data_IF_966441561909
#
_entry.id   IF_966441561909
#
_cell.length_a   1.000
_cell.length_b   1.000
_cell.length_c   1.000
_cell.angle_alpha   90.00
_cell.angle_beta   90.00
_cell.angle_gamma   90.00
#
_symmetry.space_group_name_H-M   'P 1'
#
loop_
_entity.id
_entity.type
_entity.pdbx_description
1 polymer ?
#
# COMPACT_ATOMS: atom_id res chain seq x y z
N UNK A 1 6.29 -6.99 -23.66
CA UNK A 1 5.13 -6.36 -23.61
C UNK A 1 5.34 -4.39 -23.61
N UNK A 2 4.44 -3.83 -24.35
CA UNK A 2 4.50 -2.11 -24.05
C UNK A 2 3.80 -2.13 -22.67
N UNK A 3 4.99 -1.96 -21.45
CA UNK A 3 4.03 -1.47 -19.97
C UNK A 3 3.25 -0.74 -19.64
N UNK A 4 2.18 -0.68 -19.59
CA UNK A 4 0.62 -0.22 -19.75
C UNK A 4 0.25 0.92 -18.76
N UNK A 5 0.81 0.91 -17.84
CA UNK A 5 0.28 1.86 -16.44
C UNK A 5 1.03 3.44 -16.09
N UNK A 6 2.13 3.73 -17.20
CA UNK A 6 3.23 4.70 -16.95
C UNK A 6 2.07 6.04 -16.75
N UNK A 7 0.46 6.06 -17.23
CA UNK A 7 -0.11 7.09 -17.35
C UNK A 7 -0.83 7.16 -16.18
N UNK A 8 -1.14 6.17 -15.04
CA UNK A 8 -2.23 5.90 -14.08
C UNK A 8 -2.19 6.93 -13.22
N UNK A 9 -2.76 7.48 -12.91
CA UNK A 9 -2.83 8.16 -12.04
C UNK A 9 -3.88 7.88 -10.77
N UNK A 10 -5.10 6.97 -11.06
CA UNK A 10 -6.00 6.73 -9.88
C UNK A 10 -6.10 5.10 -10.19
N UNK A 11 -6.08 4.62 -9.13
CA UNK A 11 -6.81 3.21 -8.76
C UNK A 11 -8.02 3.45 -8.01
N UNK A 12 -9.32 3.00 -8.65
CA UNK A 12 -10.40 3.46 -7.74
C UNK A 12 -11.51 1.68 -8.12
N UNK A 13 -11.43 1.25 -6.93
CA UNK A 13 -12.31 -0.27 -6.92
C UNK A 13 -13.15 0.18 -5.77
N UNK A 14 -14.47 -0.40 -6.49
CA UNK A 14 -16.00 -0.58 -5.21
C UNK A 14 -16.18 -1.65 -5.81
N UNK A 15 -17.01 -2.35 -4.38
CA UNK A 15 -17.87 -3.73 -4.54
C UNK A 15 -16.92 -4.59 -5.34
N UNK A 16 -16.28 -5.14 -5.21
CA UNK A 16 -15.61 -6.01 -6.46
C UNK A 16 -14.48 -6.99 -5.99
N UNK A 17 -14.52 -8.36 -6.15
CA UNK A 17 -14.47 -9.53 -5.77
C UNK A 17 -12.78 -9.16 -6.23
N UNK A 18 -11.76 -9.04 -5.64
CA UNK A 18 -10.32 -8.64 -6.05
C UNK A 18 -9.49 -9.33 -5.45
N UNK A 19 -8.41 -10.45 -6.15
CA UNK A 19 -7.80 -11.17 -5.65
C UNK A 19 -6.73 -11.18 -4.79
N UNK A 20 -5.84 -11.60 -4.35
CA UNK A 20 -4.74 -11.17 -3.44
C UNK A 20 -3.97 -10.19 -2.97
N UNK A 21 -3.94 -9.54 -4.47
CA UNK A 21 -3.33 -8.47 -4.72
C UNK A 21 -3.68 -7.49 -5.43
N UNK A 22 -3.72 -5.65 -5.42
CA UNK A 22 -3.68 -5.02 -6.38
C UNK A 22 -3.16 -4.57 -7.64
N UNK A 23 -1.94 -4.28 -6.98
CA UNK A 23 -0.71 -4.15 -7.33
C UNK A 23 0.49 -4.95 -7.61
N UNK A 24 1.10 -5.37 -8.17
CA UNK A 24 1.99 -6.34 -8.33
C UNK A 24 3.15 -5.85 -8.63
N UNK A 25 4.78 -6.47 -7.83
CA UNK A 25 5.34 -5.83 -7.68
C UNK A 25 6.15 -5.53 -8.87
N UNK A 26 5.97 -5.84 -10.13
CA UNK A 26 6.39 -5.62 -11.19
C UNK A 26 5.74 -4.61 -12.28
N UNK A 27 4.63 -4.30 -11.27
CA UNK A 27 3.95 -2.62 -12.20
C UNK A 27 4.59 -1.36 -11.11
N UNK A 28 4.90 -1.70 -10.06
CA UNK A 28 5.85 -0.92 -9.13
C UNK A 28 6.24 0.40 -9.59
N UNK A 29 7.29 -0.04 -10.54
CA UNK A 29 8.51 0.75 -11.43
C UNK A 29 7.04 1.72 -12.40
N UNK A 30 6.19 0.97 -12.64
CA UNK A 30 5.64 2.08 -13.82
C UNK A 30 4.45 2.83 -12.81
N UNK A 31 4.21 3.06 -11.82
CA UNK A 31 3.50 3.51 -10.95
C UNK A 31 3.80 5.45 -10.52
N UNK A 32 4.51 5.57 -11.59
CA UNK A 32 5.18 7.23 -11.66
C UNK A 32 4.09 8.51 -11.16
N UNK A 33 3.19 7.91 -12.53
CA UNK A 33 2.13 9.39 -11.92
C UNK A 33 0.85 8.56 -11.36
N UNK A 34 0.43 7.65 -10.24
CA UNK A 34 -0.21 6.96 -9.55
C UNK A 34 -0.07 8.49 -8.21
N UNK A 35 -1.12 9.04 -8.20
CA UNK A 35 -1.87 9.90 -7.10
C UNK A 35 -2.55 9.32 -6.16
N UNK A 36 -3.47 8.85 -6.27
CA UNK A 36 -4.90 8.56 -5.82
C UNK A 36 -4.92 6.69 -5.46
N UNK A 37 -5.39 6.26 -4.17
CA UNK A 37 -5.78 4.70 -4.53
C UNK A 37 -7.03 4.86 -3.65
N UNK A 38 -8.15 4.53 -3.84
CA UNK A 38 -9.34 4.13 -3.07
C UNK A 38 -9.84 3.07 -3.46
N UNK A 39 -10.02 2.12 -2.59
CA UNK A 39 -10.65 0.73 -2.31
C UNK A 39 -11.65 1.00 -1.10
N UNK A 40 -13.31 0.40 -1.84
CA UNK A 40 -13.88 0.12 -0.49
C UNK A 40 -15.00 -1.41 -0.91
N UNK A 41 -15.10 -2.18 0.08
CA UNK A 41 -16.11 -3.29 -0.05
C UNK A 41 -15.56 -4.10 -0.83
N UNK A 42 -14.46 -4.18 -0.88
CA UNK A 42 -13.99 -5.45 -1.88
C UNK A 42 -13.20 -6.73 -1.12
N UNK A 43 -13.65 -7.22 -1.19
CA UNK A 43 -13.50 -8.91 -1.03
C UNK A 43 -12.36 -9.55 -1.90
N UNK A 44 -11.15 -11.04 -0.70
CA UNK A 44 -10.61 -11.03 -1.11
C UNK A 44 -8.79 -10.78 -1.38
N UNK A 45 -9.14 -9.40 -1.14
CA UNK A 45 -8.11 -8.75 -1.08
C UNK A 45 -6.97 -8.42 0.14
N UNK A 46 -6.08 -9.25 0.47
CA UNK A 46 -4.97 -9.44 1.48
C UNK A 46 -4.02 -8.37 1.09
N UNK A 47 -3.70 -7.59 0.48
CA UNK A 47 -2.21 -6.78 0.33
C UNK A 47 -2.60 -5.75 -1.02
N UNK A 48 -2.27 -4.67 -0.29
CA UNK A 48 -2.33 -3.68 -2.02
C UNK A 48 -1.70 -3.68 -2.82
N UNK A 49 -0.22 -3.45 -2.06
CA UNK A 49 1.07 -3.49 -3.06
C UNK A 49 1.75 -5.28 -2.96
N UNK A 50 1.85 -6.18 -3.86
CA UNK A 50 2.61 -7.08 -3.36
C UNK A 50 4.09 -6.94 -3.69
N UNK A 51 4.65 -7.65 -2.56
CA UNK A 51 6.03 -7.52 -2.24
C UNK A 51 6.69 -8.96 -2.73
N UNK A 52 7.44 -8.88 -3.67
CA UNK A 52 8.00 -10.36 -3.80
C UNK A 52 9.40 -10.47 -3.61
N UNK A 53 9.66 -11.46 -2.58
CA UNK A 53 11.04 -11.84 -2.26
C UNK A 53 11.71 -12.45 -3.38
N UNK A 54 12.89 -11.98 -4.08
CA UNK A 54 14.07 -12.75 -4.88
C UNK A 54 14.47 -13.99 -4.28
N UNK A 55 13.69 -15.19 -3.66
CA UNK A 55 14.71 -16.10 -3.46
C UNK A 55 16.06 -16.17 -4.36
N UNK A 56 17.16 -16.09 -3.80
CA UNK A 56 18.37 -16.42 -4.74
C UNK A 56 19.55 -15.73 -5.31
N UNK A 57 19.48 -14.10 -4.97
CA UNK A 57 20.16 -13.26 -5.66
C UNK A 57 21.01 -12.53 -4.44
N UNK A 58 22.05 -11.86 -4.75
CA UNK A 58 22.45 -11.52 -3.65
C UNK A 58 21.77 -10.06 -2.93
N UNK A 59 22.34 -10.30 -1.47
CA UNK A 59 21.09 -9.95 -0.64
C UNK A 59 20.97 -7.97 -0.96
N UNK A 60 20.89 -7.44 -1.44
CA UNK A 60 21.00 -5.96 -1.96
C UNK A 60 19.19 -5.85 -0.85
N UNK A 61 19.30 -4.45 -0.10
CA UNK A 61 17.36 -3.92 0.11
C UNK A 61 17.11 -3.39 -1.08
N UNK A 62 16.02 -3.77 -1.92
CA UNK A 62 15.37 -2.90 -2.81
C UNK A 62 14.30 -2.13 -2.00
N UNK A 63 14.59 -0.81 -2.33
CA UNK A 63 13.61 0.23 -2.04
C UNK A 63 12.81 0.96 -3.32
N UNK A 64 11.62 0.64 -3.53
CA UNK A 64 10.59 0.86 -4.00
C UNK A 64 10.07 2.35 -4.10
N UNK A 65 10.33 3.55 -4.70
CA UNK A 65 9.69 4.79 -4.19
C UNK A 65 8.41 5.06 -5.41
N UNK A 66 7.32 5.29 -4.55
CA UNK A 66 5.81 5.56 -5.38
C UNK A 66 5.67 7.38 -4.87
N UNK A 67 6.07 7.92 -5.84
CA UNK A 67 6.80 9.39 -5.45
C UNK A 67 5.61 10.36 -5.66
N UNK A 68 4.78 9.93 -6.74
CA UNK A 68 3.30 11.09 -6.63
C UNK A 68 2.41 10.41 -5.70
N UNK A 69 2.03 9.65 -5.14
CA UNK A 69 1.34 8.98 -4.31
C UNK A 69 0.86 9.67 -3.03
N UNK A 70 -0.14 10.87 -3.15
CA UNK A 70 -0.55 11.84 -2.35
C UNK A 70 -1.52 11.07 -1.26
N UNK A 71 -3.00 10.67 -1.83
CA UNK A 71 -3.78 9.82 -0.94
C UNK A 71 -4.15 8.57 -1.39
N UNK A 72 -4.50 7.85 -0.25
CA UNK A 72 -4.91 6.39 0.11
C UNK A 72 -6.33 6.34 0.98
N UNK A 73 -7.27 5.94 0.38
CA UNK A 73 -8.59 5.58 1.17
C UNK A 73 -8.98 4.24 1.10
N UNK A 74 -9.16 3.92 2.20
CA UNK A 74 -9.31 2.33 2.27
C UNK A 74 -11.33 2.45 3.77
N UNK A 75 -12.32 1.42 2.79
CA UNK A 75 -13.11 1.18 3.06
C UNK A 75 -13.67 -0.04 3.24
N UNK A 76 -13.82 -0.34 4.53
CA UNK A 76 -14.71 -1.89 4.43
C UNK A 76 -14.29 -3.02 3.95
N UNK A 77 -13.20 -2.99 3.87
CA UNK A 77 -11.90 -4.32 3.01
C UNK A 77 -11.47 -4.64 4.31
N UNK A 78 -12.12 -6.07 4.05
CA UNK A 78 -12.37 -6.58 5.69
C UNK A 78 -10.85 -7.94 5.51
N UNK A 79 -10.60 -8.10 4.77
CA UNK A 79 -9.70 -8.98 3.93
C UNK A 79 -8.52 -9.01 4.30
N UNK A 80 -8.06 -7.16 4.05
CA UNK A 80 -7.07 -6.57 4.17
C UNK A 80 -6.03 -6.58 5.50
N UNK A 81 -5.18 -7.63 5.23
CA UNK A 81 -3.58 -8.09 6.23
C UNK A 81 -2.77 -6.92 5.98
N UNK A 82 -2.42 -6.26 4.95
CA UNK A 82 -1.36 -5.57 4.74
C UNK A 82 -1.78 -4.30 4.29
N UNK A 83 -1.49 -2.95 3.97
CA UNK A 83 -1.45 -2.03 3.52
C UNK A 83 -0.68 -1.77 2.27
N UNK A 84 0.95 -1.63 3.07
CA UNK A 84 2.48 -1.91 2.17
C UNK A 84 2.85 -3.20 2.83
N UNK A 85 2.94 -3.97 2.29
CA UNK A 85 3.83 -5.31 2.65
C UNK A 85 5.44 -4.85 2.85
N UNK A 86 6.00 -4.78 4.13
CA UNK A 86 7.67 -4.85 3.72
C UNK A 86 8.12 -5.91 4.47
N UNK A 87 9.12 -6.59 3.84
CA UNK A 87 9.93 -7.48 4.84
C UNK A 87 11.37 -7.10 4.45
N UNK A 88 11.86 -7.85 4.98
CA UNK A 88 13.52 -7.61 5.19
C UNK A 88 14.67 -7.67 3.69
N UNK A 89 13.92 -6.96 2.66
CA UNK A 89 14.48 -7.27 1.28
C UNK A 89 14.01 -5.82 0.45
N UNK A 90 12.84 -5.93 0.67
CA UNK A 90 11.73 -4.83 0.43
C UNK A 90 11.02 -3.52 1.07
N UNK A 91 11.73 -2.50 0.94
CA UNK A 91 10.67 -1.77 1.37
C UNK A 91 9.92 -0.38 0.61
N UNK A 92 8.94 -0.20 0.90
CA UNK A 92 8.17 0.93 0.06
C UNK A 92 8.16 2.35 0.69
N UNK A 93 8.43 3.27 -0.29
CA UNK A 93 8.83 4.46 -0.03
C UNK A 93 7.60 5.35 -0.34
N UNK A 94 6.85 6.57 0.38
CA UNK A 94 5.84 7.20 -0.09
C UNK A 94 6.43 8.69 0.43
N UNK A 95 7.26 9.19 -0.40
CA UNK A 95 7.76 10.58 -0.06
C UNK A 95 6.48 12.03 0.25
N UNK A 96 5.55 11.54 -0.53
CA UNK A 96 4.88 12.81 -1.05
C UNK A 96 3.18 12.33 -0.29
N UNK A 97 3.47 11.72 0.24
CA UNK A 97 1.74 10.60 0.53
C UNK A 97 1.23 11.84 1.77
N UNK A 98 0.31 12.65 1.80
CA UNK A 98 -0.41 13.65 2.53
C UNK A 98 -0.96 13.21 3.56
N UNK A 99 -2.36 11.97 2.85
CA UNK A 99 -3.65 11.84 3.28
C UNK A 99 -3.68 10.49 3.35
N UNK A 100 -4.04 9.37 4.65
CA UNK A 100 -4.44 8.34 4.56
C UNK A 100 -5.55 8.24 5.41
N UNK A 101 -6.69 7.64 4.86
CA UNK A 101 -7.49 7.53 5.66
C UNK A 101 -8.54 5.65 5.40
N UNK A 102 -8.65 4.93 6.78
CA UNK A 102 -8.52 3.54 6.53
C UNK A 102 -10.23 3.81 7.81
N UNK A 103 -11.12 3.19 7.43
CA UNK A 103 -12.37 2.76 8.08
C UNK A 103 -12.61 1.79 7.52
N UNK A 104 -13.25 0.99 9.11
CA UNK A 104 -13.56 -0.20 8.82
C UNK A 104 -12.97 -1.60 7.94
N UNK A 105 -11.68 -1.43 8.04
CA UNK A 105 -10.50 -2.67 7.62
C UNK A 105 -9.85 -3.36 9.16
N UNK A 106 -10.92 -4.26 9.21
CA UNK A 106 -11.14 -5.32 10.73
C UNK A 106 -10.06 -5.73 11.34
N UNK A 107 -9.11 -6.90 9.55
CA UNK A 107 -7.96 -7.45 9.68
C UNK A 107 -6.51 -7.01 9.64
N UNK A 108 -6.81 -5.90 9.48
CA UNK A 108 -5.19 -4.72 9.60
C UNK A 108 -5.14 -4.50 11.01
N UNK A 109 -3.65 -4.75 11.47
CA UNK A 109 -3.20 -4.89 12.58
C UNK A 109 -2.14 -3.70 13.06
N UNK A 110 -0.98 -3.21 11.57
CA UNK A 110 -0.78 -2.47 11.52
C UNK A 110 -1.00 -0.98 10.40
N UNK A 111 -0.63 -0.09 10.45
CA UNK A 111 -0.31 0.74 9.05
C UNK A 111 1.04 1.09 8.48
N UNK A 112 1.60 1.17 9.29
CA UNK A 112 3.49 1.24 8.54
C UNK A 112 4.37 0.46 9.06
N UNK A 113 5.16 0.10 8.88
CA UNK A 113 6.70 -0.48 9.29
C UNK A 113 7.32 0.91 9.63
N UNK A 114 8.42 0.64 10.79
CA UNK A 114 9.68 1.33 10.66
C UNK A 114 10.12 1.62 10.02
N UNK A 115 10.80 0.68 8.76
CA UNK A 115 11.73 0.92 7.48
C UNK A 115 10.45 2.32 6.45
N UNK A 116 9.91 2.83 6.82
CA UNK A 116 9.29 3.32 5.72
C UNK A 116 9.09 4.79 6.61
N UNK A 117 8.59 4.82 7.83
CA UNK A 117 8.75 6.24 8.96
C UNK A 117 9.34 7.05 7.85
N UNK A 118 11.02 7.20 7.50
CA UNK A 118 11.75 8.23 6.88
C UNK A 118 11.16 8.61 5.96
N UNK A 119 10.18 8.15 4.96
CA UNK A 119 9.42 8.94 3.99
C UNK A 119 8.52 9.27 3.51
N UNK A 120 7.80 9.04 5.03
CA UNK A 120 6.27 9.70 5.04
C UNK A 120 6.32 11.56 5.57
N UNK A 121 7.71 12.13 4.95
CA UNK A 121 8.20 12.89 5.50
C UNK A 121 6.41 14.55 5.17
N UNK A 122 5.77 14.32 4.43
CA UNK A 122 4.67 15.01 3.80
C UNK A 122 3.51 14.71 4.55
N UNK A 123 3.22 13.66 5.27
CA UNK A 123 1.89 13.02 5.88
C UNK A 123 1.20 13.88 6.78
N UNK A 124 0.17 14.27 6.36
CA UNK A 124 -0.76 15.39 7.60
C UNK A 124 -1.43 14.92 7.95
N UNK A 125 -2.46 14.15 7.19
CA UNK A 125 -3.85 13.90 7.87
C UNK A 125 -3.65 12.11 7.86
N UNK A 126 -3.86 11.64 8.94
CA UNK A 126 -4.37 10.20 9.53
C UNK A 126 -5.58 10.01 9.85
N UNK A 127 -6.49 9.45 9.55
CA UNK A 127 -7.49 9.01 9.84
C UNK A 127 -7.65 7.47 10.10
N UNK A 128 -7.98 7.04 11.12
CA UNK A 128 -8.20 5.51 11.33
C UNK A 128 -9.69 5.37 12.03
N UNK A 129 -11.01 4.52 11.96
CA UNK A 129 -11.68 4.60 12.28
C UNK A 129 -12.19 3.46 11.85
N UNK A 130 -13.09 2.72 13.34
CA UNK A 130 -13.67 1.27 13.60
C UNK A 130 -12.54 0.01 12.42
N UNK A 131 -11.17 0.13 12.76
CA UNK A 131 -10.33 -0.78 12.82
C UNK A 131 -10.40 -1.69 13.77
N UNK A 132 -10.73 -2.37 14.50
CA UNK A 132 -10.60 -3.71 15.44
C UNK A 132 -9.61 -3.94 15.78
N UNK A 133 -8.63 -4.54 14.93
CA UNK A 133 -7.07 -4.86 15.01
C UNK A 133 -5.79 -4.29 15.07
N UNK A 134 -6.56 -2.87 14.86
CA UNK A 134 -5.29 -2.14 14.73
C UNK A 134 -4.61 -1.95 16.00
N UNK A 135 -3.35 -2.45 16.68
CA UNK A 135 -3.05 -1.99 17.63
C UNK A 135 -1.55 -1.11 18.17
N UNK A 136 -1.37 -0.65 16.81
CA UNK A 136 -0.12 0.28 16.54
C UNK A 136 -0.43 0.76 15.32
N UNK A 137 0.21 2.54 15.42
CA UNK A 137 0.11 3.11 13.42
C UNK A 137 1.51 2.64 12.97
N UNK A 138 2.97 2.27 13.83
CA UNK A 138 4.08 1.86 13.18
C UNK A 138 4.19 0.44 14.13
N UNK A 139 4.46 -0.28 12.83
CA UNK A 139 5.00 -1.51 13.62
C UNK A 139 6.57 -1.17 13.69
N UNK A 140 7.55 -1.72 14.74
CA UNK A 140 8.97 -2.43 14.68
C UNK A 140 9.34 -3.20 13.48
#
# INVERSE_FOLDING_TARGET
MPNSFNSLIEINLWRRDVGKTIVPSHALPQLEKLQQITIGRCGGLEEVFEVVSLEGTNKSRTVAKIPNLTQVKLKWVHDLKYLWKSNQWMALEFPNLTTLSIDGCENLEHVFTCSMVNSLVQLQDLHISDCKNIKVVVKE
#
